data_IF_304070243578
#
_entry.id   IF_304070243578
#
_cell.length_a   1.000
_cell.length_b   1.000
_cell.length_c   1.000
_cell.angle_alpha   90.00
_cell.angle_beta   90.00
_cell.angle_gamma   90.00
#
_symmetry.space_group_name_H-M   'P 1'
#
loop_
_entity.id
_entity.type
_entity.pdbx_description
1 polymer ?
#
# COMPACT_ATOMS: atom_id res chain seq x y z
N UNK A 1 -36.25 84.88 -27.64
CA UNK A 1 -34.98 85.03 -27.80
C UNK A 1 -34.49 84.91 -26.35
N UNK A 2 -34.63 83.35 -25.85
CA UNK A 2 -33.87 83.13 -24.37
C UNK A 2 -32.57 83.07 -24.03
N UNK A 3 -31.63 83.67 -23.57
CA UNK A 3 -30.39 84.19 -23.61
C UNK A 3 -29.38 82.80 -23.11
N UNK A 4 -28.80 82.60 -23.98
CA UNK A 4 -28.08 81.18 -24.39
C UNK A 4 -26.28 81.30 -23.29
N UNK A 5 -26.27 82.56 -23.21
CA UNK A 5 -24.68 83.16 -22.45
C UNK A 5 -24.96 82.63 -20.52
N UNK A 6 -25.95 82.58 -20.28
CA UNK A 6 -26.11 82.12 -18.40
C UNK A 6 -25.91 80.82 -18.51
N UNK A 7 -25.86 80.08 -18.89
CA UNK A 7 -25.12 78.18 -18.72
C UNK A 7 -23.48 78.09 -18.97
N UNK A 8 -22.78 78.77 -19.46
CA UNK A 8 -21.19 78.97 -19.33
C UNK A 8 -20.52 80.00 -18.08
N UNK A 9 -20.82 79.37 -17.31
CA UNK A 9 -20.16 80.70 -15.93
C UNK A 9 -20.15 79.97 -15.18
N UNK A 10 -18.55 80.16 -14.48
CA UNK A 10 -18.72 79.22 -13.26
C UNK A 10 -17.87 80.36 -12.30
N UNK A 11 -17.60 80.00 -10.87
CA UNK A 11 -17.44 81.72 -9.94
C UNK A 11 -15.67 81.28 -9.38
N UNK A 12 -15.44 81.91 -9.59
CA UNK A 12 -14.03 82.52 -9.32
C UNK A 12 -13.64 81.13 -7.77
N UNK A 13 -12.69 80.60 -7.51
CA UNK A 13 -12.45 79.94 -6.64
C UNK A 13 -11.75 80.97 -5.25
N UNK A 14 -11.15 82.44 -6.11
CA UNK A 14 -10.63 83.14 -5.09
C UNK A 14 -11.01 84.31 -4.92
N UNK A 15 -11.82 84.86 -5.85
CA UNK A 15 -12.75 86.24 -5.42
C UNK A 15 -14.09 86.10 -5.82
N UNK A 16 -14.74 85.20 -5.94
CA UNK A 16 -16.12 84.94 -5.88
C UNK A 16 -16.28 85.34 -7.16
N UNK A 17 -15.88 86.41 -8.15
CA UNK A 17 -16.37 86.88 -9.03
C UNK A 17 -16.87 85.78 -10.40
N UNK A 18 -18.13 85.93 -11.58
CA UNK A 18 -18.17 85.15 -12.41
C UNK A 18 -17.43 85.29 -13.19
N UNK A 19 -17.16 84.26 -14.32
CA UNK A 19 -15.74 83.84 -15.05
C UNK A 19 -16.45 82.96 -16.22
N UNK A 20 -16.32 82.69 -17.44
CA UNK A 20 -16.88 82.02 -18.43
C UNK A 20 -16.17 80.93 -18.15
N UNK A 21 -15.99 79.69 -18.48
CA UNK A 21 -15.94 78.16 -17.96
C UNK A 21 -14.75 77.75 -18.49
N UNK A 22 -14.44 78.54 -20.22
CA UNK A 22 -13.34 78.45 -20.81
C UNK A 22 -12.35 79.04 -20.46
N UNK A 23 -12.73 80.14 -19.12
CA UNK A 23 -11.24 81.35 -19.20
C UNK A 23 -9.91 80.91 -18.28
N UNK A 24 -8.93 80.99 -18.48
CA UNK A 24 -7.79 80.29 -17.86
C UNK A 24 -7.27 81.35 -16.73
N UNK A 25 -7.91 82.71 -16.97
CA UNK A 25 -7.45 83.62 -15.56
C UNK A 25 -8.72 84.36 -15.19
N UNK A 26 -8.77 84.54 -14.47
CA UNK A 26 -9.57 85.22 -13.57
C UNK A 26 -10.24 87.24 -13.73
N UNK A 27 -10.89 87.51 -14.64
CA UNK A 27 -10.24 89.00 -15.33
C UNK A 27 -10.74 90.02 -13.84
N UNK A 28 -11.17 89.71 -13.32
CA UNK A 28 -11.73 90.58 -12.07
C UNK A 28 -10.50 90.20 -10.94
N UNK A 29 -9.75 89.12 -10.53
CA UNK A 29 -8.68 89.01 -9.57
C UNK A 29 -7.33 88.76 -10.44
N UNK A 30 -7.23 88.09 -11.42
CA UNK A 30 -5.44 87.32 -11.90
C UNK A 30 -5.51 86.45 -11.69
N UNK A 31 -5.97 85.31 -11.12
CA UNK A 31 -6.05 83.98 -10.56
C UNK A 31 -6.37 83.42 -11.44
N UNK A 32 -5.03 82.51 -11.81
CA UNK A 32 -5.19 81.34 -12.97
C UNK A 32 -5.78 80.29 -12.40
N UNK A 33 -6.70 79.73 -13.27
CA UNK A 33 -7.11 78.63 -13.16
C UNK A 33 -6.58 77.12 -13.69
N UNK A 34 -5.93 76.95 -12.23
CA UNK A 34 -5.15 75.84 -12.32
C UNK A 34 -6.00 74.66 -12.37
N UNK A 35 -6.05 73.84 -13.66
CA UNK A 35 -6.64 72.77 -13.66
C UNK A 35 -5.55 71.57 -13.01
N UNK A 36 -5.66 71.22 -11.72
CA UNK A 36 -4.50 70.21 -11.32
C UNK A 36 -5.53 68.77 -12.07
N UNK A 37 -5.27 68.01 -13.05
CA UNK A 37 -5.63 66.78 -13.60
C UNK A 37 -4.74 65.79 -12.17
N UNK A 38 -5.90 65.22 -11.21
CA UNK A 38 -5.67 64.53 -10.32
C UNK A 38 -5.39 63.33 -10.99
N UNK A 39 -4.29 63.28 -11.72
CA UNK A 39 -3.59 61.80 -11.96
C UNK A 39 -3.57 60.66 -10.97
N UNK A 40 -5.28 59.89 -11.25
CA UNK A 40 -4.95 58.73 -10.02
C UNK A 40 -4.23 57.83 -10.42
N UNK A 41 -3.08 58.06 -9.62
CA UNK A 41 -1.37 57.14 -9.51
C UNK A 41 -2.34 56.01 -9.26
N UNK A 42 -2.83 55.08 -9.90
CA UNK A 42 -3.45 53.47 -9.41
C UNK A 42 -2.13 52.65 -8.80
N UNK A 43 -2.04 53.10 -6.93
CA UNK A 43 -0.77 52.10 -6.61
C UNK A 43 -1.14 51.13 -6.47
N UNK A 44 -0.19 50.17 -7.69
CA UNK A 44 -0.71 48.71 -7.80
C UNK A 44 0.08 48.79 -6.33
N UNK A 45 -1.12 48.44 -5.54
CA UNK A 45 -0.84 47.93 -4.23
C UNK A 45 0.36 46.85 -4.27
N UNK A 46 1.31 46.52 -3.80
CA UNK A 46 1.60 45.59 -3.68
C UNK A 46 1.32 44.33 -2.57
N UNK A 47 0.05 43.78 -3.67
CA UNK A 47 -0.48 43.28 -3.07
C UNK A 47 0.63 41.39 -2.67
N UNK A 48 0.85 41.46 -1.33
CA UNK A 48 1.33 40.40 -0.53
C UNK A 48 2.12 39.93 -1.23
N UNK A 49 3.13 39.77 -1.94
CA UNK A 49 4.54 39.10 -2.32
C UNK A 49 4.61 38.27 -1.29
N UNK A 50 4.57 38.65 0.33
CA UNK A 50 5.49 37.43 1.44
C UNK A 50 4.20 36.45 1.60
N UNK A 51 2.52 37.05 1.05
CA UNK A 51 1.81 35.60 0.90
C UNK A 51 1.66 34.69 0.35
N UNK A 52 2.29 34.92 -0.92
CA UNK A 52 2.18 34.20 -2.13
C UNK A 52 3.61 33.46 -1.61
N UNK A 53 4.74 33.97 -1.44
CA UNK A 53 5.83 33.31 -1.29
C UNK A 53 5.73 31.86 -0.08
N UNK A 54 4.80 32.47 1.08
CA UNK A 54 4.40 31.34 2.08
C UNK A 54 3.76 30.20 1.49
N UNK A 55 2.93 30.97 0.63
CA UNK A 55 2.21 29.92 -0.04
C UNK A 55 2.77 28.93 -0.74
N UNK A 56 3.49 29.51 -1.37
CA UNK A 56 4.14 28.55 -2.64
C UNK A 56 4.82 28.44 -1.62
N UNK A 57 5.86 28.14 -0.55
CA UNK A 57 6.95 27.21 0.20
C UNK A 57 5.79 26.45 0.71
N UNK A 58 4.86 26.43 1.42
CA UNK A 58 4.27 25.54 1.82
C UNK A 58 3.83 24.65 1.14
N UNK A 59 2.76 24.96 0.35
CA UNK A 59 2.03 24.06 -0.86
C UNK A 59 3.78 23.11 -1.63
N UNK A 60 4.57 23.37 -1.84
CA UNK A 60 5.79 22.77 -2.39
C UNK A 60 6.32 22.10 -1.40
N UNK A 61 6.08 22.31 0.01
CA UNK A 61 6.48 21.44 0.26
C UNK A 61 5.30 20.26 1.19
N UNK A 62 4.44 20.48 0.70
CA UNK A 62 3.19 19.47 0.97
C UNK A 62 3.49 18.13 0.02
N UNK A 63 3.79 18.92 -1.20
CA UNK A 63 3.94 18.19 -2.82
C UNK A 63 5.00 17.01 -2.83
N UNK A 64 6.17 18.24 -1.99
CA UNK A 64 7.29 17.07 -2.10
C UNK A 64 7.28 15.79 -0.88
N UNK A 65 6.02 16.02 0.37
CA UNK A 65 5.78 14.96 1.22
C UNK A 65 4.82 13.95 0.62
N UNK A 66 3.69 14.56 -0.34
CA UNK A 66 3.15 13.81 -0.90
C UNK A 66 3.45 12.53 -1.67
N UNK A 67 4.57 13.08 -2.76
CA UNK A 67 5.17 12.21 -3.75
C UNK A 67 5.78 10.51 -2.60
N UNK A 68 6.91 10.73 -1.92
CA UNK A 68 7.41 9.11 -1.30
C UNK A 68 6.09 8.55 -0.80
N UNK A 69 4.88 9.17 -0.12
CA UNK A 69 3.93 8.41 0.35
C UNK A 69 2.94 7.82 -0.68
N UNK A 70 3.01 8.65 -2.09
CA UNK A 70 2.10 8.37 -2.82
C UNK A 70 2.69 6.90 -3.40
N UNK A 71 4.26 7.09 -3.88
CA UNK A 71 5.13 6.27 -4.43
C UNK A 71 5.35 4.73 -3.14
N UNK A 72 5.28 5.09 -1.74
CA UNK A 72 5.50 3.72 -1.48
C UNK A 72 3.86 3.13 -1.06
N UNK A 73 3.15 3.81 -1.50
CA UNK A 73 1.81 3.15 -1.24
C UNK A 73 1.32 2.30 -2.25
N UNK A 74 1.90 2.74 -3.70
CA UNK A 74 1.83 2.60 -4.47
C UNK A 74 2.80 1.21 -4.92
N UNK A 75 4.17 1.16 -4.62
CA UNK A 75 4.55 0.04 -4.77
C UNK A 75 4.58 -1.22 -3.50
N UNK A 76 3.69 -0.40 -2.32
CA UNK A 76 3.29 -1.54 -1.21
C UNK A 76 1.82 -2.73 -2.37
N UNK A 77 1.04 -1.76 -3.26
CA UNK A 77 0.17 -2.77 -4.15
C UNK A 77 0.90 -3.26 -5.61
N UNK A 78 1.91 -2.55 -5.81
CA UNK A 78 2.83 -3.09 -7.10
C UNK A 78 3.50 -4.26 -7.30
N UNK A 79 4.03 -4.28 -5.41
CA UNK A 79 4.57 -6.09 -4.74
C UNK A 79 3.48 -6.79 -4.97
N UNK A 80 2.07 -6.39 -4.75
CA UNK A 80 1.53 -7.84 -4.75
C UNK A 80 0.40 -8.11 -5.75
N UNK A 81 0.98 -7.15 -7.07
CA UNK A 81 0.45 -7.56 -8.07
C UNK A 81 1.37 -8.41 -9.20
N UNK A 82 2.59 -8.23 -9.02
CA UNK A 82 3.68 -8.41 -9.54
C UNK A 82 4.06 -10.15 -9.45
N UNK A 83 4.01 -10.40 -7.76
CA UNK A 83 4.07 -11.69 -7.53
C UNK A 83 3.15 -12.55 -7.24
N UNK A 84 1.69 -11.70 -7.51
CA UNK A 84 0.31 -12.30 -7.48
C UNK A 84 -0.15 -13.33 -8.32
N UNK A 85 -0.49 -15.00 -7.37
CA UNK A 85 -0.60 -16.04 -8.28
C UNK A 85 -2.14 -16.12 -7.86
N UNK A 86 -2.67 -15.27 -8.31
CA UNK A 86 -4.49 -14.38 -8.06
C UNK A 86 -4.57 -14.49 -5.91
N UNK A 87 -5.51 -13.21 -6.33
CA UNK A 87 -6.21 -13.19 -4.47
C UNK A 87 -4.71 -12.53 -3.65
N UNK A 88 -3.87 -11.81 -3.92
CA UNK A 88 -2.77 -11.65 -3.41
C UNK A 88 -1.80 -12.25 -2.65
N UNK A 89 -1.61 -13.35 -3.08
CA UNK A 89 -0.31 -14.47 -2.49
C UNK A 89 0.38 -14.18 -3.21
N UNK A 90 1.98 -14.39 -2.56
CA UNK A 90 3.01 -14.49 -3.10
C UNK A 90 4.15 -15.42 -2.88
N UNK A 91 4.10 -16.10 -3.47
CA UNK A 91 4.71 -17.72 -3.18
C UNK A 91 5.71 -18.31 -4.33
N UNK A 92 5.89 -19.23 -4.51
CA UNK A 92 6.75 -19.96 -5.69
C UNK A 92 5.90 -21.57 -5.57
N UNK A 93 5.52 -21.64 -7.14
CA UNK A 93 4.71 -22.70 -8.01
C UNK A 93 5.38 -23.41 -8.50
N UNK A 94 5.24 -24.91 -9.02
CA UNK A 94 5.89 -25.92 -10.01
C UNK A 94 7.00 -26.20 -9.56
N UNK A 95 7.24 -26.84 -7.77
CA UNK A 95 8.05 -27.24 -7.53
C UNK A 95 8.23 -28.71 -7.22
N UNK A 96 8.98 -29.38 -8.31
CA UNK A 96 8.97 -31.08 -7.66
C UNK A 96 9.89 -31.47 -6.84
N UNK A 97 8.61 -32.25 -5.77
CA UNK A 97 8.96 -32.87 -4.49
C UNK A 97 8.57 -34.10 -4.71
N UNK A 98 9.47 -34.72 -4.03
CA UNK A 98 9.40 -36.37 -3.90
C UNK A 98 9.72 -37.29 -2.89
N UNK A 99 9.76 -38.31 -2.33
CA UNK A 99 10.19 -39.28 -1.37
C UNK A 99 9.91 -40.72 -2.08
N UNK A 100 10.83 -41.35 -1.92
CA UNK A 100 10.58 -42.99 -1.67
C UNK A 100 9.46 -43.35 -0.43
N UNK A 101 9.51 -42.64 0.43
CA UNK A 101 8.87 -42.42 2.22
C UNK A 101 7.31 -42.51 2.07
N UNK A 102 6.64 -42.87 2.83
CA UNK A 102 5.33 -42.46 2.94
C UNK A 102 4.44 -41.01 2.95
N UNK A 103 5.95 -40.62 3.69
CA UNK A 103 5.83 -38.68 3.97
C UNK A 103 6.77 -38.13 3.41
N UNK A 104 6.22 -36.69 2.87
CA UNK A 104 7.35 -35.88 2.95
C UNK A 104 6.87 -34.58 3.86
N UNK A 105 7.67 -34.23 4.60
CA UNK A 105 7.40 -33.08 6.04
C UNK A 105 8.68 -32.29 5.34
N UNK A 106 7.52 -30.68 5.67
CA UNK A 106 8.34 -29.48 5.53
C UNK A 106 9.15 -29.32 6.76
N UNK A 107 10.06 -28.26 6.55
CA UNK A 107 10.51 -27.80 7.65
C UNK A 107 9.63 -27.28 8.59
N UNK A 108 9.68 -28.13 10.04
CA UNK A 108 8.84 -27.18 10.91
C UNK A 108 9.05 -25.40 11.35
N UNK A 109 7.94 -25.49 11.15
CA UNK A 109 6.88 -23.49 11.23
C UNK A 109 6.95 -23.31 12.72
N UNK A 110 8.20 -22.13 12.82
CA UNK A 110 7.62 -22.08 14.54
C UNK A 110 6.96 -20.43 14.19
N UNK A 111 6.24 -20.25 14.52
CA UNK A 111 5.06 -19.26 14.37
C UNK A 111 4.68 -18.54 15.54
N UNK A 112 5.84 -17.57 15.98
CA UNK A 112 5.53 -16.73 17.00
C UNK A 112 5.86 -15.24 16.74
N UNK A 113 4.86 -14.69 17.82
CA UNK A 113 5.21 -12.89 17.84
C UNK A 113 6.13 -12.73 18.85
N UNK A 114 7.68 -11.72 18.37
CA UNK A 114 8.31 -11.18 18.84
C UNK A 114 7.34 -9.88 19.54
N UNK A 115 7.36 -9.99 21.08
CA UNK A 115 6.76 -8.60 22.11
C UNK A 115 7.38 -7.39 21.53
N UNK A 116 6.79 -6.76 20.49
CA UNK A 116 6.46 -4.99 20.15
C UNK A 116 6.35 -4.59 21.75
N UNK A 117 7.25 -4.23 22.08
CA UNK A 117 7.14 -3.14 23.53
C UNK A 117 6.17 -2.01 22.51
N UNK A 118 5.17 -1.60 22.31
CA UNK A 118 4.19 -0.59 21.96
C UNK A 118 3.52 0.06 22.70
N UNK A 119 3.79 0.80 23.36
CA UNK A 119 3.15 1.88 24.32
C UNK A 119 1.14 1.68 24.20
N UNK A 120 0.87 1.30 23.43
CA UNK A 120 -0.84 1.49 22.62
C UNK A 120 -1.17 0.51 22.65
N UNK A 121 -1.29 -0.60 23.24
CA UNK A 121 -2.09 -1.49 23.85
C UNK A 121 -4.02 -1.46 23.45
N UNK A 122 -4.28 -0.36 23.65
CA UNK A 122 -5.17 0.02 23.87
C UNK A 122 -6.69 -0.29 22.60
N UNK A 123 -5.66 -0.22 21.47
CA UNK A 123 -6.01 0.40 19.94
C UNK A 123 -6.54 -0.96 19.05
N UNK A 124 -5.62 -1.72 19.14
CA UNK A 124 -5.42 -3.10 18.21
C UNK A 124 -4.48 -4.55 18.65
N UNK A 125 -5.59 -5.27 18.86
CA UNK A 125 -4.35 -6.51 18.97
C UNK A 125 -4.57 -7.79 17.98
N UNK A 126 -4.28 -7.30 16.80
CA UNK A 126 -4.26 -8.57 15.48
C UNK A 126 -3.94 -9.67 16.08
N UNK A 127 -4.75 -11.15 15.73
CA UNK A 127 -4.13 -12.42 15.69
C UNK A 127 -3.24 -12.32 14.54
N UNK A 128 -2.72 -13.70 14.69
CA UNK A 128 -1.68 -13.47 13.63
C UNK A 128 -2.49 -14.40 12.73
N UNK A 129 -3.45 -14.78 12.73
CA UNK A 129 -4.52 -15.69 12.07
C UNK A 129 -4.96 -14.22 11.09
N UNK A 130 -4.93 -13.11 11.19
CA UNK A 130 -5.59 -11.63 10.83
C UNK A 130 -4.53 -11.61 9.92
N UNK A 131 -3.07 -11.30 10.22
CA UNK A 131 -1.88 -11.07 9.56
C UNK A 131 -1.71 -12.12 8.72
N UNK A 132 -1.25 -13.32 8.71
CA UNK A 132 -1.03 -14.27 7.18
C UNK A 132 -2.02 -15.24 7.23
N UNK A 133 -2.44 -15.47 5.98
CA UNK A 133 -2.66 -16.96 5.32
C UNK A 133 -1.63 -17.57 4.32
N UNK A 134 -1.72 -18.59 4.32
CA UNK A 134 -0.62 -19.37 3.82
C UNK A 134 -1.70 -20.50 2.97
N UNK A 135 -1.42 -20.45 1.67
CA UNK A 135 -1.65 -21.62 0.53
C UNK A 135 -0.23 -22.23 -0.06
N UNK A 136 -1.23 -23.98 0.00
CA UNK A 136 -0.23 -24.41 -0.18
C UNK A 136 -1.22 -25.45 -1.10
N UNK A 137 -0.59 -25.80 -2.52
CA UNK A 137 -0.95 -26.72 -3.54
C UNK A 137 0.02 -27.84 -3.24
N UNK A 138 -0.42 -28.65 -3.74
CA UNK A 138 -0.08 -30.21 -4.34
C UNK A 138 -0.66 -30.76 -5.49
N UNK A 139 -0.15 -31.31 -6.57
CA UNK A 139 -0.66 -32.27 -7.70
C UNK A 139 0.47 -33.04 -7.68
N UNK A 140 -0.36 -34.72 -7.80
CA UNK A 140 0.49 -36.33 -8.09
C UNK A 140 1.12 -35.83 -9.54
N UNK A 141 2.13 -36.29 -9.52
CA UNK A 141 2.87 -36.64 -10.85
C UNK A 141 2.39 -37.79 -11.27
N UNK A 142 2.55 -38.90 -10.80
CA UNK A 142 2.01 -40.12 -10.77
C UNK A 142 0.33 -40.43 -11.29
N UNK A 143 -0.68 -39.48 -10.84
CA UNK A 143 -1.72 -39.67 -10.44
C UNK A 143 -2.42 -40.37 -9.44
N UNK A 144 -1.80 -40.38 -8.30
CA UNK A 144 -2.26 -40.89 -6.92
C UNK A 144 -3.18 -39.86 -6.79
N UNK A 145 -4.25 -40.12 -5.70
CA UNK A 145 -4.63 -38.93 -4.61
C UNK A 145 -3.62 -38.33 -4.11
N UNK A 146 -3.48 -36.92 -3.51
CA UNK A 146 -2.86 -36.72 -2.56
C UNK A 146 -3.43 -36.48 -1.63
N UNK A 147 -2.64 -36.42 -0.21
CA UNK A 147 -2.92 -35.52 1.15
C UNK A 147 -2.19 -34.47 1.17
N UNK A 148 -2.89 -33.16 1.82
CA UNK A 148 -2.02 -32.27 2.43
C UNK A 148 -2.55 -31.89 3.63
N UNK A 149 -1.85 -32.02 4.97
CA UNK A 149 -2.03 -31.79 6.34
C UNK A 149 -1.53 -30.64 6.78
N UNK A 150 -1.55 -29.98 7.97
CA UNK A 150 -0.76 -29.46 8.91
C UNK A 150 -1.48 -29.90 10.21
N UNK A 151 -0.48 -30.36 10.83
CA UNK A 151 -0.24 -30.62 12.50
C UNK A 151 0.56 -29.83 13.47
N UNK A 152 0.25 -29.76 14.48
CA UNK A 152 0.85 -29.18 15.61
C UNK A 152 2.10 -30.25 15.95
N UNK A 153 3.05 -29.37 15.98
CA UNK A 153 4.58 -30.64 16.34
C UNK A 153 4.78 -31.12 17.36
N UNK A 154 3.64 -31.43 18.38
CA UNK A 154 3.91 -32.12 20.00
C UNK A 154 2.77 -33.08 19.30
N UNK A 155 2.16 -33.32 18.74
CA UNK A 155 0.73 -34.43 18.36
C UNK A 155 2.07 -34.93 16.68
N UNK A 156 2.55 -34.33 15.88
CA UNK A 156 2.88 -34.59 15.09
C UNK A 156 4.25 -35.57 15.20
N UNK A 157 5.07 -35.30 16.62
CA UNK A 157 5.76 -35.99 17.01
C UNK A 157 5.71 -37.19 17.71
N UNK A 158 4.09 -37.16 18.20
CA UNK A 158 3.90 -38.52 19.30
C UNK A 158 2.87 -39.11 18.38
N UNK A 159 2.67 -39.40 16.92
CA UNK A 159 2.18 -39.94 16.55
C UNK A 159 2.74 -40.32 15.15
N UNK A 160 3.58 -39.49 14.16
CA UNK A 160 4.22 -39.68 13.23
C UNK A 160 5.39 -39.91 13.32
N UNK A 161 6.46 -39.17 14.69
CA UNK A 161 7.83 -39.52 14.92
C UNK A 161 8.31 -40.61 14.87
N UNK A 162 7.52 -42.17 14.85
CA UNK A 162 8.33 -43.03 14.58
C UNK A 162 7.89 -43.51 13.29
N UNK A 163 7.32 -43.14 12.51
CA UNK A 163 7.80 -43.52 10.73
C UNK A 163 8.54 -42.80 10.44
N UNK A 164 8.40 -43.33 8.82
CA UNK A 164 10.16 -43.24 8.24
C UNK A 164 9.67 -42.37 7.23
N UNK A 165 10.01 -40.82 6.99
CA UNK A 165 9.37 -39.41 6.25
C UNK A 165 11.11 -38.97 6.04
N UNK A 166 10.79 -38.48 4.74
CA UNK A 166 11.76 -37.17 4.29
C UNK A 166 11.48 -35.87 4.59
N UNK A 167 12.26 -35.03 5.70
CA UNK A 167 12.06 -33.90 5.78
C UNK A 167 12.72 -32.96 5.20
N UNK A 168 12.18 -31.89 4.36
CA UNK A 168 13.15 -30.95 3.79
C UNK A 168 13.47 -29.51 4.98
N UNK A 169 14.92 -29.99 4.87
CA UNK A 169 15.58 -28.91 5.41
C UNK A 169 16.32 -27.76 4.99
N UNK A 170 16.46 -27.92 3.22
CA UNK A 170 16.41 -26.47 3.13
C UNK A 170 15.33 -26.70 1.48
N UNK A 171 15.05 -25.19 1.75
CA UNK A 171 14.44 -24.86 0.07
C UNK A 171 15.56 -22.88 -0.12
N UNK A 172 16.04 -23.70 -0.94
CA UNK A 172 16.62 -22.31 -1.93
C UNK A 172 16.22 -21.41 -3.34
N UNK A 173 15.55 -20.88 -3.25
CA UNK A 173 14.80 -20.54 -4.70
C UNK A 173 16.61 -20.09 -5.61
N UNK A 174 16.02 -19.87 -6.81
CA UNK A 174 16.54 -19.51 -8.18
C UNK A 174 18.12 -18.46 -7.49
N UNK A 175 19.06 -18.42 -7.74
CA UNK A 175 19.73 -17.61 -7.31
C UNK A 175 20.23 -16.43 -8.74
N UNK A 176 20.49 -15.58 -7.99
CA UNK A 176 20.38 -14.52 -9.76
C UNK A 176 21.51 -14.78 -10.60
N UNK A 177 21.63 -15.94 -11.12
CA UNK A 177 22.07 -16.57 -12.40
C UNK A 177 21.38 -17.59 -12.97
N UNK A 178 20.08 -18.20 -12.33
CA UNK A 178 19.43 -18.95 -13.16
C UNK A 178 19.29 -20.30 -13.19
N UNK A 179 20.05 -20.58 -11.52
CA UNK A 179 19.96 -22.06 -11.06
C UNK A 179 18.65 -22.64 -10.14
N UNK A 180 18.00 -23.83 -10.70
CA UNK A 180 16.77 -24.46 -10.44
C UNK A 180 16.89 -24.25 -8.53
N UNK A 181 15.65 -24.04 -8.40
CA UNK A 181 15.50 -24.49 -6.73
C UNK A 181 16.31 -25.57 -6.19
N UNK A 182 17.19 -25.60 -5.31
CA UNK A 182 18.32 -26.29 -4.54
C UNK A 182 17.16 -26.57 -3.42
N UNK A 183 16.75 -28.13 -3.23
CA UNK A 183 16.53 -28.62 -2.46
C UNK A 183 16.80 -30.00 -1.46
N UNK A 184 16.94 -29.69 0.03
CA UNK A 184 18.08 -30.62 1.02
C UNK A 184 16.79 -31.50 1.76
N UNK A 185 17.20 -32.79 1.63
CA UNK A 185 16.61 -33.52 2.60
C UNK A 185 17.18 -34.30 3.49
N UNK A 186 16.22 -34.24 4.35
CA UNK A 186 16.71 -35.33 6.01
C UNK A 186 15.51 -36.56 5.64
N UNK A 187 16.79 -37.57 5.92
CA UNK A 187 15.84 -38.89 5.91
C UNK A 187 15.43 -39.19 7.38
N UNK A 188 14.23 -39.28 7.94
CA UNK A 188 14.38 -40.15 9.29
C UNK A 188 13.60 -41.52 9.20
N UNK A 189 14.51 -42.65 9.41
CA UNK A 189 14.11 -44.15 9.50
C UNK A 189 13.23 -43.94 10.77
N UNK A 190 12.36 -44.81 10.35
CA UNK A 190 11.33 -45.35 11.26
C UNK A 190 10.16 -46.34 10.49
N UNK A 191 9.11 -46.66 11.09
CA UNK A 191 8.00 -47.80 10.91
C UNK A 191 7.25 -47.59 9.50
N UNK A 192 6.46 -48.30 8.77
CA UNK A 192 5.59 -47.84 8.24
C UNK A 192 4.11 -47.40 8.51
N UNK A 193 3.72 -46.20 8.96
CA UNK A 193 2.31 -46.18 8.86
C UNK A 193 1.33 -46.94 8.12
N UNK A 194 0.25 -47.47 9.10
CA UNK A 194 -0.55 -48.74 8.94
C UNK A 194 -2.02 -48.15 8.54
N UNK A 195 -1.97 -46.89 8.90
CA UNK A 195 -3.61 -45.96 8.84
C UNK A 195 -3.03 -44.94 7.69
N UNK A 196 -4.41 -44.80 6.74
CA UNK A 196 -4.43 -43.70 5.88
C UNK A 196 -4.19 -42.79 6.32
N UNK A 197 -3.61 -41.46 5.98
CA UNK A 197 -3.71 -39.63 6.57
C UNK A 197 -4.72 -39.89 7.21
N UNK A 198 -6.27 -39.37 6.23
CA UNK A 198 -7.38 -39.21 6.36
C UNK A 198 -8.20 -39.77 7.25
N UNK A 199 -7.42 -40.76 8.06
CA UNK A 199 -7.99 -41.33 9.47
C UNK A 199 -7.43 -41.29 10.62
N UNK A 200 -6.47 -40.02 10.55
CA UNK A 200 -5.56 -39.51 11.90
C UNK A 200 -6.37 -38.70 12.22
N UNK A 201 -7.21 -38.57 13.19
CA UNK A 201 -7.48 -37.47 14.15
C UNK A 201 -6.45 -36.22 14.83
N UNK A 202 -5.11 -35.72 14.07
CA UNK A 202 -4.40 -35.04 14.40
C UNK A 202 -4.22 -33.23 13.31
N UNK A 203 -4.80 -33.65 12.75
CA UNK A 203 -4.99 -32.48 11.39
C UNK A 203 -5.04 -31.22 11.95
N UNK A 204 -4.69 -29.87 12.27
CA UNK A 204 -5.44 -28.98 12.29
C UNK A 204 -6.02 -28.19 11.44
N UNK A 205 -5.34 -28.71 10.18
CA UNK A 205 -6.79 -28.77 8.61
C UNK A 205 -5.88 -29.70 7.46
N UNK A 206 -6.84 -29.94 7.15
CA UNK A 206 -6.08 -31.15 5.64
C UNK A 206 -7.09 -30.80 4.68
N UNK A 207 -6.52 -31.37 3.64
CA UNK A 207 -7.26 -31.57 2.00
C UNK A 207 -6.84 -32.98 1.35
N UNK A 208 -7.38 -33.74 1.00
CA UNK A 208 -7.69 -34.83 -0.21
C UNK A 208 -8.16 -34.72 -0.92
N UNK A 209 -7.62 -35.85 -1.96
CA UNK A 209 -8.33 -36.00 -3.51
C UNK A 209 -7.17 -36.05 -4.79
N UNK A 210 -7.80 -36.18 -5.72
CA UNK A 210 -7.60 -36.38 -7.27
C UNK A 210 -7.30 -34.95 -7.70
N UNK A 211 -5.92 -34.83 -8.38
CA UNK A 211 -5.17 -33.50 -9.50
C UNK A 211 -5.03 -32.44 -8.39
N UNK A 212 -4.89 -31.15 -8.58
CA UNK A 212 -4.50 -30.01 -8.11
C UNK A 212 -5.03 -30.00 -6.75
N UNK A 213 -4.77 -30.51 -5.39
CA UNK A 213 -4.82 -30.13 -4.12
C UNK A 213 -4.64 -28.58 -3.29
N UNK A 214 -5.63 -27.99 -2.82
CA UNK A 214 -5.38 -26.65 -2.63
C UNK A 214 -5.66 -26.47 -1.11
N UNK A 215 -4.82 -26.18 -0.09
CA UNK A 215 -5.09 -25.65 1.53
C UNK A 215 -4.92 -24.22 1.75
N UNK A 216 -5.49 -23.58 2.52
CA UNK A 216 -5.64 -22.47 2.62
C UNK A 216 -5.63 -22.27 4.45
N UNK A 217 -4.56 -21.98 5.03
CA UNK A 217 -4.65 -22.28 5.82
C UNK A 217 -3.89 -20.52 6.92
N UNK A 218 -4.85 -20.11 7.97
CA UNK A 218 -4.30 -19.27 8.60
C UNK A 218 -3.58 -19.39 9.94
N UNK A 219 -2.45 -18.88 10.44
CA UNK A 219 -1.85 -20.09 11.55
C UNK A 219 -2.11 -18.72 13.02
N UNK A 220 -2.42 -20.14 14.08
CA UNK A 220 -2.44 -19.26 15.60
C UNK A 220 -0.61 -19.53 16.07
N UNK A 221 -0.50 -18.99 17.01
CA UNK A 221 0.68 -18.81 17.55
C UNK A 221 0.75 -20.37 17.69
N UNK A 222 2.21 -21.13 17.43
CA UNK A 222 2.70 -21.91 17.61
C UNK A 222 3.44 -23.19 16.41
N UNK A 223 4.27 -24.40 16.88
CA UNK A 223 5.03 -24.99 16.10
C UNK A 223 4.10 -26.18 15.33
N UNK A 224 4.89 -26.05 13.83
CA UNK A 224 3.69 -27.22 12.97
C UNK A 224 4.61 -27.60 11.99
N UNK A 225 3.64 -28.62 11.97
CA UNK A 225 4.63 -29.53 10.58
C UNK A 225 3.34 -29.72 9.48
N UNK A 226 3.87 -29.43 8.06
CA UNK A 226 3.43 -29.58 6.45
C UNK A 226 3.76 -30.95 6.88
N UNK A 227 2.58 -31.52 6.48
CA UNK A 227 2.80 -33.45 5.81
C UNK A 227 1.65 -33.15 4.14
N UNK A 228 2.47 -33.97 3.25
CA UNK A 228 2.17 -34.37 2.12
C UNK A 228 2.31 -35.45 2.23
N UNK A 229 1.53 -36.62 1.52
CA UNK A 229 1.30 -37.88 1.42
C UNK A 229 0.56 -38.37 0.74
N UNK A 230 0.77 -39.36 0.17
CA UNK A 230 -0.39 -40.53 -0.88
C UNK A 230 -1.50 -40.56 0.20
N UNK A 231 -2.92 -39.91 -0.67
CA UNK A 231 -4.63 -40.15 0.52
C UNK A 231 -4.48 -41.57 1.14
N UNK A 232 -4.07 -43.06 0.52
CA UNK A 232 -3.96 -44.50 1.00
C UNK A 232 -3.24 -44.57 1.45
N UNK A 233 -2.11 -43.51 2.01
CA UNK A 233 -0.92 -43.90 3.10
C UNK A 233 0.45 -44.58 2.09
N UNK A 234 0.05 -44.73 0.85
CA UNK A 234 1.35 -45.40 0.16
C UNK A 234 2.87 -44.92 -0.01
N UNK A 235 4.02 -45.14 -0.35
CA UNK A 235 4.93 -44.85 -0.43
C UNK A 235 5.43 -44.16 -1.62
N UNK A 236 6.22 -44.08 -2.04
CA UNK A 236 6.71 -43.04 -3.19
C UNK A 236 5.83 -41.57 -3.40
N UNK A 237 5.97 -40.85 -3.06
CA UNK A 237 4.86 -39.76 -2.74
C UNK A 237 5.90 -39.07 -4.29
N UNK A 238 5.25 -38.15 -5.05
CA UNK A 238 6.17 -37.24 -6.11
C UNK A 238 4.62 -36.49 -6.66
N UNK A 239 5.09 -35.28 -6.47
CA UNK A 239 4.29 -33.98 -6.37
C UNK A 239 4.80 -33.25 -6.95
N UNK A 240 4.26 -31.84 -7.96
CA UNK A 240 4.64 -30.91 -8.29
C UNK A 240 3.84 -29.92 -7.07
N UNK A 241 4.45 -29.15 -6.47
CA UNK A 241 3.98 -28.56 -5.12
C UNK A 241 4.40 -27.13 -5.34
N UNK A 242 3.30 -26.14 -4.85
CA UNK A 242 3.59 -24.58 -4.31
C UNK A 242 3.48 -24.31 -3.18
N UNK A 243 3.98 -23.26 -2.30
CA UNK A 243 3.49 -22.57 -1.31
C UNK A 243 3.88 -20.84 -1.81
N UNK A 244 2.42 -20.20 -1.18
CA UNK A 244 2.07 -18.53 -1.08
C UNK A 244 1.73 -18.36 0.11
N UNK A 245 2.33 -17.09 0.37
CA UNK A 245 1.35 -16.47 1.36
C UNK A 245 1.13 -15.05 1.17
N UNK A 246 -0.31 -14.87 1.88
CA UNK A 246 -0.65 -13.89 1.84
C UNK A 246 -0.63 -12.29 3.01
N UNK A 247 -0.49 -11.53 3.02
CA UNK A 247 -0.44 -10.53 4.34
C UNK A 247 -1.35 -9.56 3.71
N UNK A 248 -2.57 -9.98 4.46
CA UNK A 248 -4.20 -8.98 4.23
C UNK A 248 -3.47 -7.42 4.76
N UNK A 249 -2.83 -7.00 5.32
CA UNK A 249 -2.83 -5.91 5.98
C UNK A 249 -2.15 -5.17 4.79
N UNK A 250 -1.32 -5.83 3.78
CA UNK A 250 -0.58 -4.59 3.43
C UNK A 250 -1.09 -4.27 2.01
N UNK A 251 -2.04 -4.64 1.52
CA UNK A 251 -2.53 -4.19 0.87
C UNK A 251 -3.72 -3.02 1.61
N UNK A 252 -3.92 -3.18 2.69
CA UNK A 252 -4.55 -1.76 3.36
C UNK A 252 -3.72 -0.71 3.62
N UNK A 253 -2.82 -1.09 4.12
CA UNK A 253 -1.96 0.20 4.18
C UNK A 253 -1.67 0.90 3.25
N UNK A 254 -0.83 0.05 1.69
CA UNK A 254 -0.76 0.24 0.51
C UNK A 254 -1.63 1.33 0.20
N UNK A 255 -3.42 1.00 0.55
CA UNK A 255 -4.46 1.96 -0.64
C UNK A 255 -4.66 2.94 0.40
N UNK A 256 -4.07 3.00 1.73
CA UNK A 256 -3.95 3.94 3.16
C UNK A 256 -3.34 5.17 2.60
N UNK A 257 -2.08 4.14 1.94
CA UNK A 257 -0.86 5.57 2.16
C UNK A 257 -1.03 6.48 0.75
N UNK A 258 -1.56 5.11 -0.56
CA UNK A 258 -1.69 6.01 -1.52
C UNK A 258 -2.63 6.95 -1.66
N UNK A 259 -4.25 6.83 -0.98
CA UNK A 259 -5.43 7.63 -0.64
C UNK A 259 -4.80 9.02 0.12
N UNK A 260 -4.27 8.79 1.13
CA UNK A 260 -3.46 9.78 2.29
C UNK A 260 -2.09 10.87 1.30
N UNK A 261 -1.42 10.41 0.38
CA UNK A 261 -0.92 10.92 -0.02
C UNK A 261 -1.29 11.30 -1.50
N UNK A 262 -2.61 11.46 -2.29
CA UNK A 262 -3.65 12.21 -2.55
C UNK A 262 -3.99 12.98 -1.71
N UNK A 263 -4.62 12.76 -1.07
CA UNK A 263 -4.92 13.79 0.15
C UNK A 263 -4.26 14.97 -0.04
N UNK A 264 -3.08 14.97 0.64
CA UNK A 264 -2.04 15.82 0.84
C UNK A 264 -1.66 16.15 -0.42
N UNK A 265 -1.27 15.68 -1.15
CA UNK A 265 -1.12 16.00 -2.58
C UNK A 265 -2.26 16.99 -3.40
N UNK A 266 -2.71 16.84 -3.19
CA UNK A 266 -4.64 18.06 -3.29
C UNK A 266 -4.58 19.22 -2.26
N UNK A 267 -3.95 18.44 -1.21
CA UNK A 267 -4.12 19.87 -0.44
C UNK A 267 -3.02 20.69 -0.96
N UNK A 268 -1.87 20.31 -1.31
CA UNK A 268 -0.35 21.16 -1.10
C UNK A 268 -0.77 21.95 -2.63
N UNK A 269 -1.51 21.47 -3.57
CA UNK A 269 -1.85 21.98 -5.01
C UNK A 269 -2.82 23.54 -4.46
N UNK A 270 -4.23 22.86 -3.74
CA UNK A 270 -5.06 23.85 -3.49
C UNK A 270 -4.58 25.13 -2.93
N UNK A 271 -3.14 25.02 -1.74
CA UNK A 271 -2.33 26.03 -1.44
C UNK A 271 -2.02 26.97 -2.18
N UNK A 272 -0.99 26.38 -3.59
CA UNK A 272 -0.33 26.72 -4.17
C UNK A 272 -1.76 27.80 -4.98
N UNK A 273 -2.38 26.88 -5.67
CA UNK A 273 -3.25 27.79 -6.38
C UNK A 273 -4.18 29.05 -5.79
N UNK A 274 -4.73 28.44 -4.71
CA UNK A 274 -5.57 29.86 -3.92
C UNK A 274 -4.96 30.68 -3.49
N UNK A 275 -3.85 30.63 -2.93
CA UNK A 275 -2.58 31.15 -1.91
C UNK A 275 -1.63 32.05 -3.36
N UNK A 276 -1.68 31.57 -4.23
CA UNK A 276 -0.65 32.09 -4.91
C UNK A 276 -1.08 32.64 -6.57
N UNK A 277 -2.09 31.19 -7.39
CA UNK A 277 -2.13 32.22 -8.84
C UNK A 277 -3.39 32.41 -8.50
N UNK A 278 -4.37 32.19 -7.89
CA UNK A 278 -6.01 32.84 -7.96
C UNK A 278 -5.90 34.30 -7.88
N UNK A 279 -6.14 35.34 -8.93
CA UNK A 279 -6.07 36.77 -8.51
C UNK A 279 -7.34 37.10 -7.48
N UNK A 280 -7.20 37.82 -6.76
CA UNK A 280 -8.47 38.08 -5.73
C UNK A 280 -8.44 39.66 -6.21
#
# INVERSE_FOLDING_TARGET
MENSDEKNMIYCRKCGSTMPKDAEFCEACGASREIKEIKYVKTRGTGNSFGKAVAIIFGALFILIAVPILFSGGALMGVTDIFDQGGGYIGVDNIDLGTSTQMLVGKEMEIHIEEIDSPSRWMWEPSISDLVTIKIKAESTTGDNIFIGIVEAGEAYAVLGDAAYDQITQFQMEDARGHYPYIEYRYHPGETLTVPPTELNIWVTEVSGSGEQTLTWSPDIGNYWLVIMNEDGSANVDVEAGIAVKIPILDSIGKGLFMGGLMVLAMGVAIVYFGAIKPR
#
